data_IF_102067023939
#
_entry.id   IF_102067023939
#
_cell.length_a   1.000
_cell.length_b   1.000
_cell.length_c   1.000
_cell.angle_alpha   90.00
_cell.angle_beta   90.00
_cell.angle_gamma   90.00
#
_symmetry.space_group_name_H-M   'P 1'
#
loop_
_entity.id
_entity.type
_entity.pdbx_description
1 polymer ?
#
# COMPACT_ATOMS: atom_id res chain seq x y z
N UNK A 1 -36.30 28.06 -82.48
CA UNK A 1 -36.59 26.88 -81.74
C UNK A 1 -36.06 27.31 -80.54
N UNK A 2 -36.55 28.18 -79.85
CA UNK A 2 -37.87 28.36 -79.30
C UNK A 2 -38.17 27.78 -77.71
N UNK A 3 -38.84 28.02 -77.09
CA UNK A 3 -39.34 27.04 -75.50
C UNK A 3 -38.16 26.92 -74.52
N UNK A 4 -37.79 27.37 -73.56
CA UNK A 4 -38.51 27.96 -72.44
C UNK A 4 -39.65 26.75 -71.22
N UNK A 5 -39.49 27.00 -70.32
CA UNK A 5 -39.88 26.47 -69.08
C UNK A 5 -39.94 24.87 -68.65
N UNK A 6 -40.39 24.54 -67.79
CA UNK A 6 -41.22 24.86 -66.46
C UNK A 6 -40.32 23.95 -65.26
N UNK A 7 -39.77 25.08 -64.18
CA UNK A 7 -39.96 25.08 -62.71
C UNK A 7 -41.25 24.17 -61.95
N UNK A 8 -40.79 23.12 -61.13
CA UNK A 8 -41.69 22.74 -60.54
C UNK A 8 -40.86 21.71 -59.24
N UNK A 9 -41.16 23.06 -58.25
CA UNK A 9 -41.51 22.95 -56.38
C UNK A 9 -40.72 22.36 -55.14
N UNK A 10 -40.54 23.16 -54.44
CA UNK A 10 -40.72 23.04 -53.06
C UNK A 10 -39.87 22.23 -52.28
N UNK A 11 -39.00 22.70 -51.73
CA UNK A 11 -38.52 22.32 -49.99
C UNK A 11 -39.64 22.47 -48.98
N UNK A 12 -39.17 22.04 -47.74
CA UNK A 12 -37.91 21.48 -47.22
C UNK A 12 -37.71 19.90 -46.10
N UNK A 13 -37.11 19.85 -46.17
CA UNK A 13 -37.01 18.54 -44.55
C UNK A 13 -35.78 18.77 -43.59
N UNK A 14 -35.78 18.93 -42.76
CA UNK A 14 -34.17 18.89 -42.25
C UNK A 14 -33.71 18.07 -41.42
N UNK A 15 -32.39 17.55 -41.53
CA UNK A 15 -31.83 17.49 -40.02
C UNK A 15 -30.74 16.38 -40.55
N UNK A 16 -29.45 16.67 -40.07
CA UNK A 16 -27.80 16.08 -39.61
C UNK A 16 -26.95 15.73 -39.75
N UNK A 17 -26.07 17.03 -39.28
CA UNK A 17 -24.61 17.08 -39.84
C UNK A 17 -23.98 16.35 -38.90
N UNK A 18 -23.18 15.81 -39.64
CA UNK A 18 -22.20 15.31 -39.12
C UNK A 18 -20.89 16.12 -38.95
N UNK A 19 -20.77 16.24 -37.71
CA UNK A 19 -19.49 17.09 -37.45
C UNK A 19 -17.99 16.73 -37.21
N UNK A 20 -17.25 16.70 -38.22
CA UNK A 20 -15.50 16.30 -37.92
C UNK A 20 -15.09 16.72 -36.77
N UNK A 21 -15.26 15.99 -36.26
CA UNK A 21 -13.87 15.77 -34.89
C UNK A 21 -12.83 15.73 -35.18
N UNK A 22 -11.92 16.13 -35.50
CA UNK A 22 -10.48 16.24 -34.74
C UNK A 22 -10.03 15.65 -33.88
N UNK A 23 -9.31 14.64 -33.11
CA UNK A 23 -8.72 14.42 -32.09
C UNK A 23 -7.43 14.36 -31.89
N UNK A 24 -6.38 15.54 -31.50
CA UNK A 24 -5.80 15.83 -31.03
C UNK A 24 -6.00 16.24 -29.31
N UNK A 25 -5.63 15.50 -28.40
CA UNK A 25 -4.93 16.41 -27.56
C UNK A 25 -3.61 16.20 -26.96
N UNK A 26 -2.12 16.58 -27.23
CA UNK A 26 -2.18 17.53 -26.00
C UNK A 26 -0.88 16.69 -24.55
N UNK A 27 0.15 16.84 -24.86
CA UNK A 27 0.82 17.60 -23.92
C UNK A 27 0.96 18.55 -22.65
N UNK A 28 1.94 18.52 -21.77
CA UNK A 28 1.91 19.68 -20.68
C UNK A 28 1.09 19.66 -19.32
N UNK A 29 1.44 19.85 -18.30
CA UNK A 29 0.95 20.35 -17.28
C UNK A 29 1.56 20.95 -16.15
N UNK A 30 2.06 22.14 -16.20
CA UNK A 30 2.69 23.00 -15.48
C UNK A 30 1.88 23.69 -14.66
N UNK A 31 1.42 23.93 -13.50
CA UNK A 31 0.84 24.57 -12.23
C UNK A 31 1.09 24.12 -11.03
N UNK A 32 1.93 25.13 -9.96
CA UNK A 32 2.03 26.09 -9.57
C UNK A 32 0.92 25.67 -7.92
N UNK A 33 1.16 25.52 -6.28
CA UNK A 33 2.54 25.90 -6.05
C UNK A 33 2.12 26.07 -4.60
N UNK A 34 2.88 25.47 -3.45
CA UNK A 34 2.56 25.74 -2.20
C UNK A 34 4.10 25.39 -1.16
N UNK A 35 4.72 26.40 -0.59
CA UNK A 35 5.87 26.63 0.23
C UNK A 35 5.05 26.36 1.55
N UNK A 36 5.98 25.05 2.65
CA UNK A 36 6.81 24.76 3.63
C UNK A 36 6.51 25.51 4.25
N UNK A 37 6.82 24.17 5.58
CA UNK A 37 7.13 24.21 6.68
C UNK A 37 6.78 25.02 7.76
N UNK A 38 6.29 24.88 9.41
CA UNK A 38 7.41 24.02 10.30
C UNK A 38 6.65 23.72 11.45
N UNK A 39 7.35 22.41 12.24
CA UNK A 39 7.43 22.36 13.89
C UNK A 39 6.09 22.36 14.50
N UNK A 40 5.76 21.07 15.33
CA UNK A 40 6.55 20.32 16.23
C UNK A 40 6.11 20.31 17.46
N UNK A 41 5.82 18.96 17.94
CA UNK A 41 5.61 18.26 19.58
C UNK A 41 5.05 19.39 20.39
N UNK A 42 3.93 18.79 20.93
CA UNK A 42 4.19 18.15 22.15
C UNK A 42 3.03 17.17 22.85
N UNK A 43 3.37 15.85 23.48
CA UNK A 43 2.33 15.49 24.17
C UNK A 43 1.94 15.85 25.29
N UNK A 44 0.88 15.54 26.26
CA UNK A 44 0.54 15.01 27.31
C UNK A 44 -0.34 13.84 27.37
N UNK A 45 -0.74 13.02 27.80
CA UNK A 45 -1.74 11.97 28.85
C UNK A 45 -2.67 12.34 29.16
N UNK A 46 -3.26 11.74 28.98
CA UNK A 46 -4.28 11.19 29.39
C UNK A 46 -4.68 10.15 30.87
N UNK A 47 -4.79 10.74 32.08
CA UNK A 47 -5.21 10.39 33.23
C UNK A 47 -6.45 9.38 33.04
N UNK A 48 -6.74 8.28 33.39
CA UNK A 48 -7.59 7.49 33.91
C UNK A 48 -7.06 6.79 35.39
N UNK A 49 -8.09 6.96 36.11
CA UNK A 49 -8.14 6.28 37.22
C UNK A 49 -9.04 5.01 37.10
N UNK A 50 -8.31 3.70 37.51
CA UNK A 50 -9.80 2.92 37.80
C UNK A 50 -9.35 2.04 38.72
N UNK A 51 -10.35 2.37 39.61
CA UNK A 51 -10.74 1.75 41.35
C UNK A 51 -11.36 0.91 41.35
N UNK A 52 -10.39 -0.30 42.38
CA UNK A 52 -10.92 -1.84 42.50
C UNK A 52 -11.80 -1.45 44.16
N UNK A 53 -12.74 -1.70 43.85
CA UNK A 53 -14.22 -1.70 45.02
C UNK A 53 -13.81 -3.11 45.68
N UNK A 54 -13.42 -3.49 47.15
CA UNK A 54 -13.36 -5.12 47.70
C UNK A 54 -14.86 -5.12 48.02
N UNK A 55 -15.77 -6.22 47.48
CA UNK A 55 -16.77 -6.89 47.83
C UNK A 55 -16.64 -7.96 48.64
N UNK A 56 -17.35 -7.47 49.85
CA UNK A 56 -18.27 -8.78 50.67
C UNK A 56 -17.70 -9.98 51.10
N UNK A 57 -17.88 -10.06 52.43
CA UNK A 57 -17.77 -11.82 52.87
C UNK A 57 -18.57 -11.12 54.60
N UNK A 58 -19.75 -11.37 54.83
CA UNK A 58 -20.89 -12.26 55.70
C UNK A 58 -20.36 -12.59 56.89
N UNK A 59 -21.06 -12.07 57.63
CA UNK A 59 -21.26 -12.47 58.86
C UNK A 59 -21.86 -13.87 59.41
N UNK A 60 -21.53 -14.77 60.23
CA UNK A 60 -22.29 -15.90 60.65
C UNK A 60 -21.57 -15.66 62.43
N UNK A 61 -22.76 -15.55 63.33
CA UNK A 61 -22.42 -15.90 64.99
C UNK A 61 -22.81 -17.34 65.34
N UNK A 62 -21.65 -17.62 66.25
CA UNK A 62 -21.87 -18.90 66.96
C UNK A 62 -21.21 -18.87 68.10
N UNK A 63 -21.83 -18.95 69.18
CA UNK A 63 -21.34 -18.87 70.65
C UNK A 63 -20.64 -19.88 71.21
N UNK A 64 -20.15 -19.42 71.96
CA UNK A 64 -18.57 -19.81 72.88
C UNK A 64 -19.22 -21.58 72.86
N UNK A 65 -18.61 -22.45 72.99
CA UNK A 65 -17.79 -23.77 73.82
C UNK A 65 -16.37 -23.58 74.41
N UNK A 66 -16.15 -23.33 75.36
CA UNK A 66 -14.80 -23.53 76.19
C UNK A 66 -14.47 -25.07 76.22
N UNK A 67 -13.10 -25.26 75.71
CA UNK A 67 -12.30 -26.50 75.55
C UNK A 67 -11.00 -26.75 75.08
N UNK A 68 -10.34 -26.38 75.81
CA UNK A 68 -8.94 -27.17 76.09
C UNK A 68 -8.02 -27.84 75.67
N UNK A 69 -8.06 -27.74 74.19
CA UNK A 69 -7.35 -28.37 72.88
C UNK A 69 -6.63 -27.97 72.16
N UNK A 70 -6.26 -26.82 72.18
CA UNK A 70 -5.41 -26.22 71.23
C UNK A 70 -4.27 -25.78 71.25
N UNK A 71 -3.65 -26.11 71.85
CA UNK A 71 -2.19 -26.06 72.28
C UNK A 71 -0.82 -26.98 71.44
N UNK A 72 -1.81 -27.07 70.67
CA UNK A 72 -0.58 -28.26 69.36
C UNK A 72 -0.86 -27.97 68.20
N UNK A 73 -1.03 -26.38 67.87
CA UNK A 73 -0.58 -25.71 66.63
C UNK A 73 -0.20 -24.64 66.47
N UNK A 74 0.82 -24.73 67.13
CA UNK A 74 1.99 -22.87 67.65
C UNK A 74 2.29 -23.01 66.14
N UNK A 75 1.71 -22.60 64.95
CA UNK A 75 2.53 -22.14 63.98
C UNK A 75 3.11 -20.87 64.40
N UNK A 76 4.95 -20.67 64.12
CA UNK A 76 5.48 -19.52 64.62
C UNK A 76 5.39 -18.48 64.05
N UNK A 77 4.75 -17.32 64.74
CA UNK A 77 4.08 -15.87 64.38
C UNK A 77 5.33 -15.19 63.38
N UNK A 78 6.80 -16.09 63.49
CA UNK A 78 7.89 -15.29 62.39
C UNK A 78 8.09 -15.41 61.27
N UNK A 79 7.61 -16.49 60.51
CA UNK A 79 7.76 -17.20 59.42
C UNK A 79 6.59 -16.66 58.17
N UNK A 80 5.64 -16.00 58.61
CA UNK A 80 4.81 -15.35 57.13
C UNK A 80 4.72 -14.04 57.09
N UNK A 81 5.68 -13.46 57.66
CA UNK A 81 6.42 -11.99 56.88
C UNK A 81 7.35 -12.57 55.43
N UNK A 82 8.40 -13.45 55.89
CA UNK A 82 8.61 -14.01 54.61
C UNK A 82 8.69 -15.03 54.01
N UNK A 83 7.84 -15.74 54.05
CA UNK A 83 6.91 -16.41 52.71
C UNK A 83 6.13 -15.67 52.35
N UNK A 84 5.63 -14.08 52.82
CA UNK A 84 4.75 -13.41 51.72
C UNK A 84 5.42 -12.77 51.37
N UNK A 85 6.67 -12.12 51.49
CA UNK A 85 7.87 -11.34 51.02
C UNK A 85 8.32 -12.35 49.63
N UNK A 86 9.10 -13.80 49.69
CA UNK A 86 9.34 -14.62 48.92
C UNK A 86 8.14 -14.69 47.90
N UNK A 87 7.06 -14.94 48.10
CA UNK A 87 5.29 -15.04 47.28
C UNK A 87 5.17 -13.65 46.59
N UNK A 88 5.51 -12.30 46.97
CA UNK A 88 5.57 -11.52 46.14
C UNK A 88 7.21 -10.97 45.47
N UNK A 89 8.10 -11.80 45.63
CA UNK A 89 8.98 -11.60 44.83
C UNK A 89 9.33 -12.78 43.41
N UNK A 90 8.62 -13.21 43.63
CA UNK A 90 7.93 -14.61 42.93
C UNK A 90 7.09 -14.12 41.87
N UNK A 91 6.37 -13.56 42.24
CA UNK A 91 5.11 -12.46 41.15
C UNK A 91 5.72 -11.70 40.62
N UNK A 92 6.76 -10.82 40.90
CA UNK A 92 7.28 -9.90 40.37
C UNK A 92 8.23 -10.29 39.02
N UNK A 93 9.33 -11.60 39.86
CA UNK A 93 9.83 -12.00 38.90
C UNK A 93 9.29 -12.65 37.36
N UNK A 94 8.13 -13.40 38.22
CA UNK A 94 6.88 -14.08 36.85
C UNK A 94 6.85 -13.03 36.07
N UNK A 95 6.18 -11.84 36.78
CA UNK A 95 5.88 -10.97 35.90
C UNK A 95 6.57 -9.92 35.00
N UNK A 96 7.59 -10.11 35.45
CA UNK A 96 9.14 -9.38 34.66
C UNK A 96 9.20 -10.43 33.26
N UNK A 97 9.11 -11.58 33.72
CA UNK A 97 9.62 -12.39 32.74
C UNK A 97 8.64 -12.62 31.72
N UNK A 98 7.09 -12.71 32.22
CA UNK A 98 6.21 -12.84 31.39
C UNK A 98 6.34 -11.29 30.45
N UNK A 99 6.15 -10.51 31.30
CA UNK A 99 6.40 -9.04 30.11
C UNK A 99 7.64 -9.10 29.03
N UNK A 100 8.95 -9.40 29.31
CA UNK A 100 9.68 -9.71 28.78
C UNK A 100 9.50 -10.14 27.37
N UNK A 101 8.98 -11.77 27.62
CA UNK A 101 8.78 -12.72 26.55
C UNK A 101 7.38 -11.77 25.83
N UNK A 102 6.36 -11.24 26.28
CA UNK A 102 5.63 -10.91 25.58
C UNK A 102 6.46 -9.52 24.94
N UNK A 103 6.98 -8.67 25.36
CA UNK A 103 7.69 -7.52 24.51
C UNK A 103 8.58 -8.09 23.24
N UNK A 104 9.23 -8.92 23.78
CA UNK A 104 10.14 -9.67 22.53
C UNK A 104 9.74 -10.84 21.32
N UNK A 105 8.70 -11.08 21.56
CA UNK A 105 7.19 -11.67 20.44
C UNK A 105 7.06 -10.78 19.27
N UNK A 106 6.26 -9.71 20.33
CA UNK A 106 5.81 -8.28 19.97
C UNK A 106 7.00 -7.56 19.18
N UNK A 107 7.74 -7.58 19.22
CA UNK A 107 9.11 -7.08 18.61
C UNK A 107 9.45 -7.75 17.36
N UNK A 108 9.43 -9.01 17.00
CA UNK A 108 9.85 -9.99 16.56
C UNK A 108 8.88 -9.90 15.25
N UNK A 109 7.53 -9.67 15.16
CA UNK A 109 6.59 -9.34 14.38
C UNK A 109 6.72 -7.73 13.35
N UNK A 110 7.26 -7.12 14.39
CA UNK A 110 7.44 -5.42 13.99
C UNK A 110 8.70 -5.95 12.56
N UNK A 111 9.77 -6.13 13.43
CA UNK A 111 11.13 -6.70 12.49
C UNK A 111 10.54 -7.26 11.15
N UNK A 112 9.74 -8.29 11.34
CA UNK A 112 9.59 -8.97 10.34
C UNK A 112 8.69 -8.39 9.29
N UNK A 113 7.62 -7.94 9.56
CA UNK A 113 6.97 -6.66 8.67
C UNK A 113 7.66 -5.65 8.19
N UNK A 114 8.86 -5.01 9.18
CA UNK A 114 9.59 -3.80 7.98
C UNK A 114 10.55 -4.35 7.30
N UNK A 115 10.89 -5.82 7.56
CA UNK A 115 11.95 -6.02 6.35
C UNK A 115 11.00 -6.75 5.39
N UNK A 116 9.87 -6.68 5.24
CA UNK A 116 9.09 -7.63 4.33
C UNK A 116 8.54 -6.12 3.50
N UNK A 117 8.37 -5.06 3.95
CA UNK A 117 8.09 -3.70 3.80
C UNK A 117 8.89 -3.25 3.00
N UNK A 118 10.38 -3.83 3.15
CA UNK A 118 11.35 -2.86 2.88
C UNK A 118 11.84 -3.63 1.55
N UNK A 119 11.75 -5.28 1.15
CA UNK A 119 12.01 -6.12 0.05
C UNK A 119 11.38 -5.98 -0.65
N UNK A 120 9.57 -5.57 0.01
CA UNK A 120 8.54 -5.18 -1.50
C UNK A 120 9.07 -4.06 -2.04
N UNK A 121 9.36 -2.91 -1.51
CA UNK A 121 9.85 -1.43 -1.66
C UNK A 121 10.85 -1.79 -2.81
N UNK A 122 11.81 -2.49 -2.28
CA UNK A 122 13.32 -2.87 -3.25
C UNK A 122 12.90 -3.17 -4.74
N UNK A 123 11.85 -4.36 -4.72
CA UNK A 123 10.87 -5.55 -5.51
C UNK A 123 10.87 -4.30 -6.86
N UNK A 124 9.62 -3.33 -5.95
CA UNK A 124 8.73 -2.77 -6.88
C UNK A 124 9.72 -1.52 -7.51
N UNK A 125 10.44 -0.65 -6.72
CA UNK A 125 11.63 -0.27 -7.71
C UNK A 125 12.88 -0.91 -8.37
N UNK A 126 12.94 -2.18 -8.41
CA UNK A 126 13.96 -2.78 -9.48
C UNK A 126 12.92 -3.41 -10.75
N UNK A 127 11.34 -3.53 -10.53
CA UNK A 127 10.14 -3.54 -11.55
C UNK A 127 10.31 -2.23 -11.95
N UNK A 128 10.05 -1.14 -11.64
CA UNK A 128 10.08 -0.10 -11.95
C UNK A 128 10.69 0.28 -13.39
N UNK A 129 12.08 0.28 -13.54
CA UNK A 129 12.57 0.51 -15.13
C UNK A 129 12.28 -0.47 -15.86
N UNK A 130 11.76 -1.78 -15.47
CA UNK A 130 11.46 -2.64 -16.42
C UNK A 130 10.29 -2.15 -17.19
N UNK A 131 9.55 -1.34 -16.14
CA UNK A 131 7.84 -0.84 -16.93
C UNK A 131 8.05 0.39 -17.75
N UNK A 132 9.36 1.18 -17.59
CA UNK A 132 9.31 2.35 -18.13
C UNK A 132 10.59 2.28 -19.02
N UNK A 133 11.69 1.32 -19.45
CA UNK A 133 12.19 1.55 -20.04
C UNK A 133 12.15 0.54 -21.34
N UNK A 134 11.45 1.20 -22.30
CA UNK A 134 11.85 0.28 -24.10
C UNK A 134 11.67 0.98 -24.99
N UNK A 135 11.97 0.54 -25.94
CA UNK A 135 12.50 0.58 -27.15
C UNK A 135 11.43 0.11 -28.43
N UNK A 136 10.77 0.64 -29.16
CA UNK A 136 9.98 0.54 -30.28
C UNK A 136 10.93 -0.62 -31.50
N UNK A 137 12.03 -0.64 -31.78
CA UNK A 137 12.65 -1.25 -32.55
C UNK A 137 12.87 -2.54 -31.60
N UNK A 138 12.79 -2.66 -29.92
CA UNK A 138 13.02 -4.08 -29.74
C UNK A 138 11.77 -4.49 -28.48
N UNK A 139 10.70 -4.63 -28.70
CA UNK A 139 9.59 -4.57 -28.00
C UNK A 139 9.61 -6.12 -27.24
N UNK A 140 9.85 -7.18 -28.11
CA UNK A 140 9.75 -8.51 -27.39
C UNK A 140 10.58 -8.82 -26.22
N UNK A 141 11.95 -8.36 -25.99
CA UNK A 141 12.45 -8.46 -24.83
C UNK A 141 11.69 -7.42 -23.88
N UNK A 142 11.26 -7.19 -23.66
CA UNK A 142 10.66 -5.90 -22.96
C UNK A 142 9.41 -6.43 -22.71
N UNK A 143 8.59 -7.13 -22.72
CA UNK A 143 7.23 -7.69 -22.79
C UNK A 143 7.53 -9.05 -21.98
N UNK A 144 8.40 -9.29 -22.38
CA UNK A 144 9.08 -10.69 -21.47
C UNK A 144 9.55 -10.22 -20.44
N UNK A 145 10.06 -9.12 -20.01
CA UNK A 145 10.48 -8.46 -18.95
C UNK A 145 9.73 -8.16 -18.02
N UNK A 146 8.48 -7.65 -18.54
CA UNK A 146 7.84 -7.20 -17.70
C UNK A 146 6.48 -8.59 -16.95
N UNK A 147 6.67 -9.27 -18.15
CA UNK A 147 6.10 -10.43 -17.48
C UNK A 147 6.57 -11.84 -16.46
N UNK A 148 8.21 -11.61 -16.39
CA UNK A 148 8.71 -12.06 -15.05
C UNK A 148 8.49 -11.34 -13.74
N UNK A 149 8.76 -10.63 -14.21
CA UNK A 149 8.00 -9.54 -12.93
C UNK A 149 6.21 -9.51 -12.28
N UNK A 150 6.00 -10.23 -12.92
CA UNK A 150 4.08 -9.50 -13.22
C UNK A 150 3.84 -11.22 -12.59
N UNK A 151 2.72 -11.12 -11.93
CA UNK A 151 1.80 -12.09 -11.61
C UNK A 151 0.56 -11.86 -10.97
N UNK A 152 -0.70 -13.13 -11.06
CA UNK A 152 -2.20 -12.57 -11.23
C UNK A 152 -2.26 -11.68 -12.17
N UNK A 153 -3.48 -10.87 -11.66
CA UNK A 153 -4.45 -10.68 -12.59
C UNK A 153 -3.51 -9.62 -13.82
N UNK A 154 -2.29 -9.04 -13.26
CA UNK A 154 -1.29 -7.57 -13.86
C UNK A 154 -1.16 -8.78 -14.86
N UNK A 155 -0.13 -9.79 -15.09
CA UNK A 155 -0.06 -10.85 -15.82
C UNK A 155 -0.88 -10.89 -16.82
N UNK A 156 -2.14 -11.32 -17.15
CA UNK A 156 -2.75 -11.74 -17.49
C UNK A 156 -3.15 -10.51 -18.27
N UNK A 157 -3.79 -9.11 -17.68
CA UNK A 157 -4.04 -8.40 -18.33
C UNK A 157 -3.00 -7.68 -19.31
N UNK A 158 -1.71 -7.44 -18.73
CA UNK A 158 -0.68 -7.13 -20.12
C UNK A 158 -0.07 -8.34 -20.54
N UNK A 159 -0.62 -8.79 -20.43
CA UNK A 159 -0.34 -10.33 -21.53
C UNK A 159 -1.42 -10.05 -23.12
N UNK A 160 -2.60 -10.04 -22.42
CA UNK A 160 -4.33 -9.87 -22.79
C UNK A 160 -4.17 -9.08 -24.38
N UNK A 161 -3.03 -7.63 -23.62
CA UNK A 161 -3.01 -6.51 -23.92
C UNK A 161 -2.17 -5.88 -24.74
N UNK A 162 -0.91 -7.29 -25.04
CA UNK A 162 0.22 -6.73 -25.10
C UNK A 162 1.09 -6.37 -26.84
N UNK A 163 -0.27 -6.92 -27.48
CA UNK A 163 -0.07 -7.10 -28.78
C UNK A 163 -0.80 -5.83 -29.74
N UNK A 164 -1.46 -5.39 -28.95
CA UNK A 164 -2.01 -3.92 -29.24
C UNK A 164 -0.95 -2.72 -28.94
N UNK A 165 -0.89 -3.15 -27.63
CA UNK A 165 0.67 -1.94 -27.10
C UNK A 165 1.67 -1.66 -27.78
N UNK A 166 2.03 -3.09 -28.46
CA UNK A 166 3.56 -3.44 -29.36
C UNK A 166 3.21 -2.57 -30.57
N UNK A 167 2.08 -2.50 -31.07
CA UNK A 167 1.65 -2.02 -32.49
C UNK A 167 1.81 -0.02 -31.93
N UNK A 168 0.49 0.14 -30.71
CA UNK A 168 1.06 1.11 -30.58
C UNK A 168 2.15 2.29 -30.17
N UNK A 169 3.04 1.39 -29.95
CA UNK A 169 4.41 1.50 -29.69
C UNK A 169 5.58 1.62 -30.24
N UNK A 170 5.02 0.79 -31.58
CA UNK A 170 6.05 0.87 -32.99
C UNK A 170 5.39 1.60 -33.89
N UNK A 171 4.08 1.82 -34.17
CA UNK A 171 3.91 3.53 -35.11
C UNK A 171 3.87 4.70 -34.30
N UNK A 172 4.19 5.18 -32.77
CA UNK A 172 5.03 6.00 -32.71
C UNK A 172 6.39 6.37 -32.37
N UNK A 173 7.08 4.87 -32.51
CA UNK A 173 8.56 5.26 -32.69
C UNK A 173 9.11 5.34 -31.20
N UNK A 174 8.19 5.23 -30.29
CA UNK A 174 8.60 5.48 -29.13
C UNK A 174 9.75 4.78 -28.71
N UNK A 175 10.63 5.24 -28.04
CA UNK A 175 11.89 5.36 -26.68
C UNK A 175 11.09 5.68 -25.61
N UNK A 176 11.16 5.36 -24.46
CA UNK A 176 11.62 5.45 -23.05
C UNK A 176 12.88 5.39 -22.61
N UNK A 177 13.43 5.95 -22.00
CA UNK A 177 14.31 5.67 -20.77
C UNK A 177 14.37 6.39 -19.74
N UNK A 178 14.60 5.56 -18.86
CA UNK A 178 13.84 5.79 -17.44
C UNK A 178 15.60 6.84 -16.58
N UNK A 179 15.42 7.76 -16.21
CA UNK A 179 16.71 8.39 -15.81
C UNK A 179 16.10 8.16 -13.63
N UNK A 180 15.58 8.62 -13.04
CA UNK A 180 14.78 8.47 -11.86
C UNK A 180 13.82 7.34 -11.50
N UNK A 181 14.04 6.84 -10.62
CA UNK A 181 13.17 5.93 -9.74
C UNK A 181 12.81 6.26 -8.49
N UNK A 182 11.48 6.69 -8.08
CA UNK A 182 11.12 6.71 -6.21
C UNK A 182 10.55 5.99 -5.79
N UNK A 183 10.44 5.14 -5.22
CA UNK A 183 9.46 4.22 -4.04
C UNK A 183 9.07 4.23 -2.74
N UNK A 184 7.71 4.03 -2.51
CA UNK A 184 7.76 3.75 -1.30
C UNK A 184 6.51 3.18 -1.02
N UNK A 185 6.46 2.64 0.41
CA UNK A 185 5.16 1.42 0.48
C UNK A 185 4.16 2.07 1.51
N UNK A 186 3.16 1.70 1.09
CA UNK A 186 1.83 2.30 1.89
C UNK A 186 1.35 1.67 2.67
N UNK A 187 0.98 0.29 2.64
CA UNK A 187 0.85 -0.31 3.06
C UNK A 187 1.18 -2.10 3.09
N UNK A 188 1.09 -3.10 4.00
CA UNK A 188 1.46 -4.44 3.65
C UNK A 188 1.57 -5.45 4.67
N UNK A 189 1.48 -6.78 3.94
CA UNK A 189 1.97 -7.74 5.80
C UNK A 189 3.19 -8.19 4.70
N UNK A 190 3.57 -9.16 5.72
CA UNK A 190 4.81 -10.13 5.40
C UNK A 190 5.03 -11.05 3.79
N UNK A 191 4.07 -10.93 3.23
CA UNK A 191 3.49 -11.56 2.02
C UNK A 191 2.78 -10.84 1.07
N UNK A 192 2.28 -9.52 1.08
CA UNK A 192 2.10 -9.00 0.17
C UNK A 192 2.13 -7.42 0.51
N UNK A 193 1.77 -6.52 -0.33
CA UNK A 193 1.90 -4.97 -0.25
C UNK A 193 1.67 -4.48 -1.54
N UNK A 194 1.64 -2.86 -1.22
CA UNK A 194 1.11 -1.70 -1.95
C UNK A 194 2.17 0.11 -1.70
N UNK A 195 2.85 -0.47 -3.12
CA UNK A 195 3.68 0.08 -3.24
C UNK A 195 3.78 1.23 -3.80
N UNK A 196 4.16 2.75 -3.76
CA UNK A 196 3.88 3.79 -4.77
C UNK A 196 4.81 4.03 -5.81
N UNK A 197 5.23 3.99 -7.10
CA UNK A 197 6.49 4.09 -7.09
C UNK A 197 6.03 5.35 -8.65
N UNK A 198 6.95 6.07 -8.34
CA UNK A 198 7.13 7.31 -9.44
C UNK A 198 8.36 7.64 -10.36
N UNK A 199 8.70 7.31 -11.57
CA UNK A 199 9.66 7.08 -12.47
C UNK A 199 9.93 8.36 -13.12
N UNK A 200 10.67 9.33 -12.87
CA UNK A 200 11.65 10.34 -14.03
C UNK A 200 11.94 9.61 -15.39
N UNK A 201 11.46 10.05 -16.47
CA UNK A 201 12.09 9.21 -17.96
C UNK A 201 11.95 10.07 -18.85
N UNK A 202 12.62 10.03 -20.64
CA UNK A 202 12.63 10.75 -21.10
C UNK A 202 12.38 10.13 -22.46
N UNK A 203 11.53 10.57 -22.72
CA UNK A 203 10.63 9.97 -23.48
C UNK A 203 11.20 10.16 -25.00
N UNK A 204 11.11 9.79 -26.35
CA UNK A 204 11.66 10.31 -27.86
C UNK A 204 10.40 9.62 -28.74
N UNK A 205 9.29 9.53 -29.68
CA UNK A 205 9.04 9.56 -30.10
C UNK A 205 8.12 10.46 -31.31
N UNK A 206 7.16 9.75 -32.47
CA UNK A 206 7.07 10.94 -33.72
C UNK A 206 6.01 12.28 -33.08
N UNK A 207 5.53 11.67 -32.06
CA UNK A 207 4.43 12.99 -31.23
C UNK A 207 5.50 14.21 -30.79
N UNK A 208 7.00 13.69 -29.90
CA UNK A 208 8.25 14.39 -29.51
C UNK A 208 8.75 15.35 -30.59
N UNK A 209 8.67 14.94 -32.33
CA UNK A 209 9.21 15.12 -33.32
C UNK A 209 10.44 14.49 -33.33
N UNK A 210 10.92 13.58 -32.58
CA UNK A 210 12.01 12.65 -32.62
C UNK A 210 12.97 13.43 -31.21
N UNK A 211 12.35 14.56 -30.80
CA UNK A 211 13.54 15.13 -29.93
C UNK A 211 13.24 14.63 -28.28
N UNK A 212 14.08 14.31 -27.81
CA UNK A 212 13.90 13.94 -26.14
C UNK A 212 13.34 14.80 -25.49
N UNK A 213 11.82 14.34 -24.92
CA UNK A 213 11.39 15.40 -24.07
C UNK A 213 11.01 14.71 -22.20
N UNK A 214 11.26 14.98 -21.20
CA UNK A 214 10.81 14.62 -20.15
C UNK A 214 9.69 14.49 -20.13
N UNK A 215 9.05 13.16 -19.20
CA UNK A 215 8.23 12.53 -19.04
C UNK A 215 8.36 11.80 -17.67
N UNK A 216 7.13 11.50 -16.77
CA UNK A 216 6.99 11.09 -15.96
C UNK A 216 5.78 10.44 -15.49
N UNK A 217 5.84 9.20 -14.93
CA UNK A 217 5.58 7.98 -14.70
C UNK A 217 5.04 7.55 -13.49
N UNK A 218 3.62 7.92 -12.69
CA UNK A 218 3.28 7.07 -11.43
C UNK A 218 2.32 6.18 -12.02
N UNK A 219 2.62 5.11 -10.46
CA UNK A 219 1.61 4.09 -10.33
C UNK A 219 1.56 3.14 -8.95
N UNK A 220 0.91 2.80 -8.52
CA UNK A 220 0.31 2.01 -7.68
C UNK A 220 0.49 0.43 -7.71
N UNK A 221 1.31 0.06 -7.37
CA UNK A 221 2.08 -1.66 -8.15
C UNK A 221 1.55 -2.23 -6.69
N UNK A 222 0.14 -2.85 -6.42
CA UNK A 222 0.08 -4.22 -5.37
C UNK A 222 0.90 -5.11 -5.36
N UNK A 223 1.98 -5.61 -4.58
CA UNK A 223 3.18 -6.92 -4.41
C UNK A 223 2.40 -8.07 -4.28
N UNK A 224 3.10 -9.22 -4.01
CA UNK A 224 2.77 -10.57 -3.82
C UNK A 224 4.08 -11.53 -3.75
N UNK A 225 4.53 -11.76 -2.73
CA UNK A 225 5.24 -12.94 -2.63
C UNK A 225 5.06 -13.84 -2.92
N UNK A 226 5.41 -14.41 -3.97
CA UNK A 226 4.86 -15.71 -4.90
C UNK A 226 6.24 -17.01 -4.89
N UNK A 227 6.38 -18.15 -3.87
CA UNK A 227 7.72 -18.52 -4.15
C UNK A 227 9.02 -17.89 -3.76
N UNK A 228 8.80 -17.11 -2.21
CA UNK A 228 9.53 -16.36 -1.88
C UNK A 228 9.79 -15.18 -3.06
N UNK A 229 9.92 -15.17 -4.06
CA UNK A 229 9.61 -13.69 -4.86
C UNK A 229 8.45 -12.73 -4.61
N UNK A 230 9.14 -11.56 -4.50
CA UNK A 230 8.25 -10.14 -4.99
C UNK A 230 7.99 -10.12 -6.07
N UNK A 231 6.49 -10.37 -6.60
CA UNK A 231 5.98 -10.01 -8.08
C UNK A 231 4.48 -8.74 -7.86
N UNK A 232 4.37 -8.19 -8.84
CA UNK A 232 3.93 -7.58 -9.59
C UNK A 232 2.38 -8.06 -9.59
N UNK A 233 1.43 -8.16 -8.24
CA UNK A 233 0.34 -8.80 -8.59
C UNK A 233 -0.88 -7.96 -9.41
N UNK A 234 -0.81 -6.02 -9.31
CA UNK A 234 -1.63 -5.54 -9.75
C UNK A 234 -0.82 -4.41 -9.91
N UNK A 235 -1.32 -3.48 -11.01
CA UNK A 235 -1.10 -1.96 -11.58
C UNK A 235 -1.90 -1.00 -11.36
N UNK A 236 -1.73 0.09 -11.00
CA UNK A 236 -3.02 1.22 -11.35
C UNK A 236 -2.40 2.41 -11.31
N UNK A 237 -3.14 3.66 -12.30
CA UNK A 237 -2.34 4.47 -12.09
C UNK A 237 -3.24 5.71 -11.28
N UNK A 238 -2.47 6.43 -10.61
CA UNK A 238 -3.17 7.59 -9.65
C UNK A 238 -3.95 8.30 -10.40
N UNK A 239 -3.87 8.90 -11.35
CA UNK A 239 -4.39 9.74 -12.48
C UNK A 239 -6.11 9.11 -13.09
N UNK A 240 -5.73 7.46 -12.55
CA UNK A 240 -7.62 7.14 -12.98
C UNK A 240 -8.45 6.80 -11.40
N UNK A 241 -9.49 7.35 -11.33
CA UNK A 241 -10.01 6.89 -9.81
C UNK A 241 -10.61 5.36 -10.18
N UNK A 242 -9.87 4.63 -9.01
CA UNK A 242 -10.20 3.63 -9.20
C UNK A 242 -11.88 3.19 -8.97
N UNK A 243 -12.87 2.39 -10.03
CA UNK A 243 -14.02 2.45 -9.76
C UNK A 243 -14.70 1.59 -8.25
N UNK A 244 -15.23 2.65 -7.57
CA UNK A 244 -15.85 2.35 -6.42
C UNK A 244 -16.48 1.26 -6.52
N UNK A 245 -16.02 -0.21 -5.89
CA UNK A 245 -16.99 -0.93 -5.75
C UNK A 245 -17.71 -1.44 -4.66
#
# INVERSE_FOLDING_TARGET
MSDNDVDKGAAPVTTGAADTGSAEPAAAGTEAQAALSTDKSSADVKDTAVAATAIASAEAKGAAVKSSWRDRLRIPRGTKGVVAARAAVAVLLGGAIASTGYFFVQNKDNEALLAAHEEARAAACAYAPVLANYDAKNLDAYFTAVLDGATGDWKKQFDDTSRELKEVLSQGEVVSKTNDVQCAVKTGDETSAEAIVVIGQTITSVGTQGKPAPGQLSMVMRMAKVDGKWLVNKVNSPLVPAPQQ
#
